data_IF_236079895892
#
_entry.id   IF_236079895892
#
_cell.length_a   1.000
_cell.length_b   1.000
_cell.length_c   1.000
_cell.angle_alpha   90.00
_cell.angle_beta   90.00
_cell.angle_gamma   90.00
#
_symmetry.space_group_name_H-M   'P 1'
#
loop_
_entity.id
_entity.type
_entity.pdbx_description
1 polymer ?
#
# COMPACT_ATOMS: atom_id res chain seq x y z
N UNK A 1 4.53 0.63 -14.54
CA UNK A 1 5.31 -0.09 -13.50
C UNK A 1 4.90 0.70 -12.11
N UNK A 2 4.73 0.09 -11.19
CA UNK A 2 4.00 0.72 -10.22
C UNK A 2 4.91 1.62 -8.85
N UNK A 3 4.74 2.65 -8.26
CA UNK A 3 5.25 3.95 -7.62
C UNK A 3 6.43 2.47 -7.21
N UNK A 4 7.49 2.79 -6.88
CA UNK A 4 8.68 2.54 -5.79
C UNK A 4 8.74 3.50 -5.49
N UNK A 5 9.31 4.13 -4.05
CA UNK A 5 9.58 5.25 -3.63
C UNK A 5 10.65 4.63 -2.48
N UNK A 6 11.19 5.56 -1.95
CA UNK A 6 12.09 5.35 -0.29
C UNK A 6 11.30 4.73 0.02
N UNK A 7 10.44 5.81 0.79
CA UNK A 7 9.36 5.64 2.10
C UNK A 7 8.24 4.38 2.02
N UNK A 8 7.85 4.15 1.05
CA UNK A 8 7.19 2.47 0.48
C UNK A 8 7.90 1.77 0.91
N UNK A 9 9.20 1.35 0.56
CA UNK A 9 10.23 0.71 0.58
C UNK A 9 10.59 0.40 2.53
N UNK A 10 10.75 1.16 2.76
CA UNK A 10 10.98 1.33 4.30
C UNK A 10 9.83 0.82 5.18
N UNK A 11 8.29 1.85 5.09
CA UNK A 11 7.28 0.86 5.50
C UNK A 11 6.83 -0.37 5.43
N UNK A 12 7.23 -0.87 4.39
CA UNK A 12 7.12 -1.81 3.97
C UNK A 12 8.43 -3.29 4.19
N UNK A 13 9.59 -2.92 4.29
CA UNK A 13 10.68 -3.48 4.89
C UNK A 13 10.38 -3.13 6.85
N UNK A 14 10.03 -2.33 7.31
CA UNK A 14 9.87 -1.86 8.71
C UNK A 14 8.85 -3.02 9.35
N UNK A 15 7.94 -3.50 8.66
CA UNK A 15 6.49 -4.24 8.82
C UNK A 15 7.16 -4.98 8.50
N UNK A 16 7.59 -5.85 7.60
CA UNK A 16 8.36 -7.61 7.13
C UNK A 16 9.31 -7.62 8.46
N UNK A 17 10.03 -6.83 8.81
CA UNK A 17 11.54 -7.60 9.57
C UNK A 17 10.79 -7.37 10.95
N UNK A 18 9.81 -6.41 11.25
CA UNK A 18 8.99 -6.59 12.54
C UNK A 18 8.08 -8.18 12.61
N UNK A 19 7.79 -8.67 11.46
CA UNK A 19 6.74 -9.74 11.30
C UNK A 19 8.18 -11.02 11.76
N UNK A 20 9.23 -10.93 11.01
CA UNK A 20 10.02 -11.75 11.38
C UNK A 20 10.68 -11.86 12.57
N UNK A 21 11.05 -10.59 13.11
CA UNK A 21 11.49 -10.72 14.47
C UNK A 21 10.22 -11.32 15.62
N UNK A 22 8.98 -11.12 14.83
CA UNK A 22 8.35 -12.15 15.79
C UNK A 22 8.07 -13.56 15.64
N UNK A 23 8.25 -13.84 14.66
CA UNK A 23 8.48 -15.33 14.35
C UNK A 23 9.56 -15.93 14.91
N UNK A 24 10.74 -15.33 15.18
CA UNK A 24 11.83 -15.78 15.97
C UNK A 24 12.05 -15.63 16.69
N UNK A 25 10.86 -14.87 17.42
CA UNK A 25 10.48 -15.29 18.95
C UNK A 25 9.80 -16.06 19.48
N UNK A 26 9.19 -16.98 18.32
CA UNK A 26 8.01 -18.01 18.21
C UNK A 26 6.83 -17.51 18.55
N UNK A 27 6.44 -16.15 18.51
CA UNK A 27 5.09 -15.61 17.93
C UNK A 27 4.32 -16.35 16.41
N UNK A 28 3.00 -16.42 16.66
CA UNK A 28 2.31 -16.56 15.75
C UNK A 28 1.89 -15.35 14.83
N UNK A 29 2.35 -15.09 14.02
CA UNK A 29 2.50 -13.97 12.84
C UNK A 29 1.56 -14.06 11.31
N UNK A 30 1.29 -13.03 11.29
CA UNK A 30 0.30 -13.66 9.64
C UNK A 30 0.96 -13.07 9.15
N UNK A 31 0.97 -13.44 7.52
CA UNK A 31 1.41 -12.94 6.27
C UNK A 31 1.45 -11.41 5.84
N UNK A 32 2.33 -10.70 6.17
CA UNK A 32 1.92 -9.67 5.32
C UNK A 32 1.75 -9.34 3.85
N UNK A 33 0.71 -8.93 3.40
CA UNK A 33 0.16 -8.71 1.75
C UNK A 33 0.03 -7.14 1.87
N UNK A 34 1.47 -6.63 0.18
CA UNK A 34 0.63 -5.68 -0.29
C UNK A 34 0.12 -5.52 -1.61
N UNK A 35 -0.98 -4.82 -1.77
CA UNK A 35 -2.14 -4.11 -2.35
C UNK A 35 -2.06 -3.47 -3.21
N UNK A 36 -1.41 -3.67 -4.72
CA UNK A 36 -1.26 -2.67 -5.21
C UNK A 36 -2.25 -2.25 -6.62
N UNK A 37 -2.23 -1.16 -6.28
CA UNK A 37 -4.02 -0.50 -7.23
C UNK A 37 -3.44 0.10 -8.39
N UNK A 38 -3.68 0.02 -10.19
CA UNK A 38 -3.54 0.59 -11.07
C UNK A 38 -3.68 2.40 -11.05
N UNK A 39 -3.12 3.11 -11.66
CA UNK A 39 -3.04 3.95 -12.05
C UNK A 39 -4.29 4.47 -13.13
N UNK A 40 -5.47 5.34 -12.52
CA UNK A 40 -6.57 5.13 -13.32
C UNK A 40 -7.61 4.65 -12.62
N UNK A 41 -7.57 3.55 -11.86
CA UNK A 41 -8.62 3.05 -10.72
C UNK A 41 -9.96 3.81 -10.58
N UNK A 42 -10.91 3.70 -10.91
CA UNK A 42 -11.80 5.05 -10.54
C UNK A 42 -12.05 4.42 -8.52
N UNK A 43 -12.25 5.46 -8.24
CA UNK A 43 -12.53 5.73 -6.70
C UNK A 43 -13.73 5.62 -6.73
N UNK A 44 -14.73 4.62 -5.87
CA UNK A 44 -16.14 4.77 -5.52
C UNK A 44 -16.66 6.20 -4.65
N UNK A 45 -17.58 6.88 -5.13
CA UNK A 45 -18.02 7.86 -4.49
C UNK A 45 -18.11 8.63 -3.66
N UNK A 46 -18.46 7.15 -2.96
CA UNK A 46 -18.14 7.55 -1.24
C UNK A 46 -16.54 7.49 -0.26
N UNK A 47 -16.10 7.03 -1.33
CA UNK A 47 -14.52 7.00 -0.79
C UNK A 47 -13.33 8.51 -1.82
N UNK A 48 -12.59 8.54 -0.64
CA UNK A 48 -11.46 10.03 -1.22
C UNK A 48 -10.16 9.66 -1.12
N UNK A 49 -9.58 9.76 -2.20
CA UNK A 49 -8.02 9.29 -1.71
C UNK A 49 -7.36 10.71 -1.60
N UNK A 50 -6.79 11.04 -0.46
CA UNK A 50 -6.34 12.59 -0.67
C UNK A 50 -4.89 12.30 0.04
N UNK A 51 -4.10 13.09 -0.88
CA UNK A 51 -2.58 12.66 -0.79
C UNK A 51 -1.67 13.68 0.43
N UNK A 52 -1.37 13.30 1.68
CA UNK A 52 -1.31 13.37 2.54
C UNK A 52 0.11 14.50 2.94
N UNK A 53 1.24 13.59 2.01
CA UNK A 53 2.38 14.16 2.33
C UNK A 53 3.28 13.24 1.10
N UNK A 54 4.17 13.78 -0.19
CA UNK A 54 5.09 13.44 -1.05
C UNK A 54 4.15 12.21 -1.39
N UNK A 55 4.85 11.16 -1.53
CA UNK A 55 4.53 9.60 -2.42
C UNK A 55 2.97 8.94 -0.99
N UNK A 56 2.56 9.37 -0.02
CA UNK A 56 1.81 9.04 0.84
C UNK A 56 0.49 9.56 0.74
N UNK A 57 -0.19 8.95 0.00
CA UNK A 57 -1.65 9.00 0.24
C UNK A 57 -2.87 8.13 1.36
N UNK A 58 -4.05 8.70 1.33
CA UNK A 58 -4.85 7.98 2.83
C UNK A 58 -6.21 7.57 1.81
N UNK A 59 -6.58 6.56 1.49
CA UNK A 59 -7.96 5.95 1.32
C UNK A 59 -9.03 6.14 2.37
N UNK A 60 -10.19 7.15 2.00
CA UNK A 60 -11.15 7.36 3.43
C UNK A 60 -12.36 7.48 3.22
N UNK A 61 -13.49 7.58 3.69
CA UNK A 61 -14.43 7.98 3.20
C UNK A 61 -14.76 9.49 3.40
N UNK A 62 -15.44 10.03 1.99
CA UNK A 62 -15.46 11.06 1.34
C UNK A 62 -16.39 12.17 2.19
N UNK A 63 -17.40 11.28 3.05
CA UNK A 63 -18.54 11.66 4.14
C UNK A 63 -18.59 11.04 5.09
N UNK A 64 -19.54 11.63 6.53
CA UNK A 64 -19.81 10.28 7.58
C UNK A 64 -20.41 8.90 7.02
N UNK A 65 -19.63 7.83 7.78
CA UNK A 65 -20.00 6.42 7.17
C UNK A 65 -19.99 5.64 8.45
N UNK A 66 -20.54 4.86 8.58
CA UNK A 66 -20.32 3.63 9.73
C UNK A 66 -18.71 3.06 9.06
N UNK A 67 -18.33 2.53 10.50
CA UNK A 67 -16.90 1.77 10.18
C UNK A 67 -17.41 0.98 9.65
N UNK A 68 -18.37 -0.10 9.91
CA UNK A 68 -18.83 -1.14 8.94
C UNK A 68 -18.74 -1.52 7.53
N UNK A 69 -19.44 -0.35 7.33
CA UNK A 69 -19.55 0.37 6.12
C UNK A 69 -18.25 0.74 4.90
N UNK A 70 -17.44 1.59 5.78
CA UNK A 70 -16.13 1.75 5.18
C UNK A 70 -15.75 -0.11 5.25
N UNK A 71 -15.01 -0.17 6.13
CA UNK A 71 -14.64 -2.13 6.05
C UNK A 71 -15.28 -2.96 4.54
N UNK A 72 -16.28 -2.74 4.48
CA UNK A 72 -17.19 -3.52 3.24
C UNK A 72 -16.58 -3.03 2.15
N UNK A 73 -16.71 -1.04 2.15
CA UNK A 73 -16.29 -0.67 0.67
C UNK A 73 -14.85 -1.07 0.35
N UNK A 74 -13.68 -0.75 1.52
CA UNK A 74 -12.56 -0.82 1.65
C UNK A 74 -11.93 -2.68 0.53
N UNK A 75 -12.94 -3.61 1.36
CA UNK A 75 -13.08 -4.77 0.84
C UNK A 75 -13.34 -4.97 -0.52
N UNK A 76 -14.58 -4.53 -0.86
CA UNK A 76 -14.73 -4.37 -2.13
C UNK A 76 -14.00 -3.71 -3.18
N UNK A 77 -13.34 -2.84 -2.82
CA UNK A 77 -12.63 -2.21 -3.48
C UNK A 77 -11.06 -2.82 -4.03
N UNK A 78 -10.75 -3.58 -2.93
CA UNK A 78 -9.48 -3.73 -2.82
C UNK A 78 -9.39 -5.48 -3.40
N UNK A 79 -10.95 -6.19 -3.48
CA UNK A 79 -11.09 -7.31 -3.69
C UNK A 79 -11.10 -6.89 -5.32
N UNK A 80 -11.54 -6.27 -5.95
CA UNK A 80 -12.07 -5.85 -7.48
C UNK A 80 -10.71 -5.42 -8.04
N UNK A 81 -10.16 -4.64 -7.33
CA UNK A 81 -9.22 -3.58 -8.59
C UNK A 81 -7.58 -3.98 -7.68
N UNK A 82 -7.17 -4.46 -6.74
CA UNK A 82 -5.75 -4.52 -6.61
C UNK A 82 -5.32 -5.92 -6.39
N UNK A 83 -4.16 -5.85 -7.53
CA UNK A 83 -3.11 -6.97 -7.50
C UNK A 83 -2.79 -7.13 -5.55
N UNK A 84 -2.72 -8.66 -5.42
CA UNK A 84 -2.54 -8.70 -3.64
C UNK A 84 -1.25 -10.21 -3.92
N UNK A 85 -0.25 -9.18 -3.53
CA UNK A 85 1.07 -10.05 -3.48
C UNK A 85 1.70 -10.10 -1.90
N UNK A 86 2.35 -11.03 -1.54
CA UNK A 86 3.23 -11.04 -0.69
C UNK A 86 4.14 -9.61 -0.20
N UNK A 87 4.54 -9.69 0.94
CA UNK A 87 5.30 -8.51 1.12
C UNK A 87 6.67 -8.92 0.93
N UNK A 88 7.28 -10.55 0.81
CA UNK A 88 8.58 -11.00 0.45
C UNK A 88 8.09 -10.75 -1.15
N UNK A 89 7.16 -11.43 -1.52
CA UNK A 89 7.09 -11.73 -2.90
C UNK A 89 7.78 -9.84 -4.19
N UNK A 90 6.67 -8.97 -3.27
CA UNK A 90 7.04 -7.51 -3.53
C UNK A 90 8.57 -7.12 -3.44
N UNK A 91 8.38 -7.06 -2.36
CA UNK A 91 10.38 -6.69 -2.02
C UNK A 91 11.04 -6.99 -3.01
N UNK A 92 11.00 -8.76 -3.44
CA UNK A 92 12.01 -9.47 -4.38
C UNK A 92 11.96 -9.14 -5.82
N UNK A 93 10.52 -8.44 -6.16
CA UNK A 93 10.32 -7.76 -7.67
C UNK A 93 10.37 -6.62 -7.58
N UNK A 94 10.81 -5.66 -6.39
CA UNK A 94 11.06 -4.40 -6.39
C UNK A 94 12.26 -4.18 -5.60
N UNK A 95 13.39 -4.13 -6.09
CA UNK A 95 14.53 -3.69 -5.67
C UNK A 95 15.21 -2.27 -5.00
N UNK A 96 15.54 -2.31 -4.12
CA UNK A 96 15.23 -0.60 -3.22
C UNK A 96 16.29 0.17 -4.15
N UNK A 97 17.32 -0.41 -5.14
CA UNK A 97 18.38 0.21 -5.57
C UNK A 97 17.18 0.93 -6.21
N UNK A 98 16.44 0.73 -6.76
CA UNK A 98 15.38 1.18 -8.09
C UNK A 98 14.54 2.03 -7.68
N UNK A 99 14.43 2.46 -6.47
CA UNK A 99 13.50 3.12 -5.59
C UNK A 99 14.08 4.87 -6.03
N UNK A 100 12.50 5.71 -6.18
CA UNK A 100 12.71 7.36 -6.23
C UNK A 100 12.56 7.96 -5.29
N UNK A 101 13.15 9.01 -5.17
CA UNK A 101 12.94 9.35 -3.68
C UNK A 101 11.46 10.60 -3.80
N UNK A 102 10.61 10.17 -2.77
CA UNK A 102 9.60 10.73 -2.46
C UNK A 102 8.63 12.17 -2.94
N UNK A 103 10.09 12.63 -3.08
CA UNK A 103 9.74 14.41 -3.94
C UNK A 103 9.54 14.49 -5.24
N UNK A 104 10.01 13.32 -6.21
CA UNK A 104 10.24 12.75 -7.26
C UNK A 104 9.04 12.98 -7.86
N UNK A 105 8.06 14.05 -7.31
CA UNK A 105 6.39 13.46 -8.12
C UNK A 105 6.55 13.45 -9.59
N UNK A 106 7.09 14.15 -10.53
CA UNK A 106 7.19 13.63 -11.82
C UNK A 106 7.83 12.00 -12.34
N UNK A 107 8.58 11.85 -11.16
CA UNK A 107 9.60 10.65 -11.64
C UNK A 107 7.90 9.72 -11.27
N UNK A 108 7.90 9.18 -9.63
CA UNK A 108 6.93 8.20 -9.56
C UNK A 108 5.41 8.00 -9.83
N UNK A 109 4.91 9.47 -10.31
CA UNK A 109 3.79 9.68 -11.27
C UNK A 109 3.96 9.16 -12.61
N UNK A 110 4.83 9.59 -13.24
CA UNK A 110 5.44 9.46 -14.48
C UNK A 110 4.88 7.40 -14.81
N UNK A 111 5.59 6.49 -13.85
CA UNK A 111 5.36 5.11 -14.48
C UNK A 111 3.69 4.36 -14.39
#
# INVERSE_FOLDING_TARGET
MFPNTFMMQELIRMHFDYMLDREDEGHEVDTPFVYTIARGTPIPSHLILMNEYMSRFTLQPSRGMPLQELNQSLDKFYAQYAQKETADSWLDAHDFKDAVADDADPVWMAK
#
